data_IF_952193138882
#
_entry.id   IF_952193138882
#
_cell.length_a   1.000
_cell.length_b   1.000
_cell.length_c   1.000
_cell.angle_alpha   90.00
_cell.angle_beta   90.00
_cell.angle_gamma   90.00
#
_symmetry.space_group_name_H-M   'P 1'
#
loop_
_entity.id
_entity.type
_entity.pdbx_description
1 polymer ?
#
# COMPACT_ATOMS: atom_id res chain seq x y z
N UNK A 1 -13.38 9.34 12.82
CA UNK A 1 -13.07 8.69 11.34
C UNK A 1 -11.93 8.90 11.04
N UNK A 2 -11.23 7.74 11.04
CA UNK A 2 -9.74 8.27 10.62
C UNK A 2 -9.96 8.14 8.80
N UNK A 3 -8.90 9.32 8.79
CA UNK A 3 -8.95 9.36 7.34
C UNK A 3 -7.59 9.01 6.42
N UNK A 4 -7.76 8.23 5.92
CA UNK A 4 -6.49 7.67 5.09
C UNK A 4 -6.07 7.93 3.20
N UNK A 5 -4.79 8.05 3.08
CA UNK A 5 -4.51 8.29 2.05
C UNK A 5 -4.35 6.58 1.25
N UNK A 6 -4.21 6.05 0.06
CA UNK A 6 -4.38 5.26 -0.35
C UNK A 6 -3.71 5.85 -1.91
N UNK A 7 -1.94 4.89 -1.99
CA UNK A 7 -1.31 5.18 -3.33
C UNK A 7 -1.25 3.37 -4.11
N UNK A 8 -1.91 3.46 -4.97
CA UNK A 8 -1.84 2.49 -5.67
C UNK A 8 -0.66 2.27 -7.53
N UNK A 9 -0.37 1.79 -7.38
CA UNK A 9 0.46 1.00 -9.00
C UNK A 9 -0.31 0.85 -9.90
N UNK A 10 -0.55 1.38 -10.88
CA UNK A 10 -1.17 0.68 -12.02
C UNK A 10 -0.30 -0.40 -13.13
N UNK A 11 0.52 -0.63 -12.82
CA UNK A 11 1.31 -1.91 -13.39
C UNK A 11 0.89 -3.19 -12.67
N UNK A 12 0.28 -3.85 -13.44
CA UNK A 12 -0.46 -5.28 -13.23
C UNK A 12 -1.91 -4.68 -12.76
N UNK A 13 -2.50 -3.49 -12.99
CA UNK A 13 -3.92 -3.25 -12.85
C UNK A 13 -5.01 -3.98 -12.64
N UNK A 14 -4.76 -5.62 -13.38
CA UNK A 14 -5.96 -6.34 -13.40
C UNK A 14 -5.94 -6.69 -11.19
N UNK A 15 -4.41 -7.21 -11.12
CA UNK A 15 -4.15 -7.56 -9.85
C UNK A 15 -4.64 -5.99 -8.91
N UNK A 16 -4.03 -5.08 -8.73
CA UNK A 16 -3.60 -3.72 -8.20
C UNK A 16 -5.63 -3.35 -8.00
N UNK A 17 -5.67 -3.29 -9.00
CA UNK A 17 -7.22 -2.33 -9.13
C UNK A 17 -7.93 -3.37 -8.47
N UNK A 18 -8.36 -4.63 -8.26
CA UNK A 18 -8.88 -5.77 -7.04
C UNK A 18 -8.30 -5.05 -5.71
N UNK A 19 -7.29 -4.91 -5.76
CA UNK A 19 -6.95 -5.02 -4.06
C UNK A 19 -7.31 -3.02 -3.64
N UNK A 20 -6.87 -2.90 -4.64
CA UNK A 20 -7.40 -1.16 -4.74
C UNK A 20 -9.62 -1.08 -4.07
N UNK A 21 -9.81 -1.49 -5.15
CA UNK A 21 -11.36 -1.82 -4.54
C UNK A 21 -11.51 -2.45 -3.10
N UNK A 22 -10.68 -3.33 -3.69
CA UNK A 22 -10.95 -4.30 -1.72
C UNK A 22 -10.53 -3.69 -0.18
N UNK A 23 -9.51 -2.57 -0.86
CA UNK A 23 -8.91 -1.78 0.56
C UNK A 23 -9.90 -0.74 1.06
N UNK A 24 -10.49 -0.18 0.05
CA UNK A 24 -11.79 0.95 0.00
C UNK A 24 -12.36 0.00 0.89
N UNK A 25 -13.35 -0.94 0.48
CA UNK A 25 -14.25 -1.81 1.19
C UNK A 25 -13.96 -2.36 2.73
N UNK A 26 -12.74 -2.52 2.70
CA UNK A 26 -12.64 -2.70 4.02
C UNK A 26 -12.28 -1.63 4.95
N UNK A 27 -11.44 -0.68 4.49
CA UNK A 27 -11.74 0.55 5.77
C UNK A 27 -13.00 0.92 5.74
N UNK A 28 -14.23 1.13 4.86
CA UNK A 28 -15.18 1.35 5.53
C UNK A 28 -15.56 0.42 6.49
N UNK A 29 -15.23 -0.50 6.07
CA UNK A 29 -16.00 -1.97 7.06
C UNK A 29 -15.36 -1.67 8.49
N UNK A 30 -13.69 -1.02 8.97
CA UNK A 30 -13.29 -0.99 9.85
C UNK A 30 -13.18 0.57 10.49
N UNK A 31 -14.62 1.35 9.61
CA UNK A 31 -14.81 2.36 10.41
C UNK A 31 -14.12 3.58 10.20
N UNK A 32 -13.37 3.47 8.98
CA UNK A 32 -12.56 4.75 8.95
C UNK A 32 -12.84 5.11 6.94
N UNK A 33 -12.19 5.98 6.42
CA UNK A 33 -12.34 6.36 5.32
C UNK A 33 -11.24 6.58 4.44
N UNK A 34 -10.97 6.02 2.94
CA UNK A 34 -9.59 6.30 2.38
C UNK A 34 -10.52 7.46 1.46
N UNK A 35 -9.71 9.15 1.86
CA UNK A 35 -10.35 10.51 1.35
C UNK A 35 -9.51 11.02 0.01
N UNK A 36 -8.55 10.48 -0.22
CA UNK A 36 -7.82 10.64 -1.56
C UNK A 36 -7.06 9.57 -1.75
N UNK A 37 -6.70 8.87 -3.09
CA UNK A 37 -6.11 7.61 -4.06
C UNK A 37 -5.19 8.66 -4.82
N UNK A 38 -4.21 8.24 -4.89
CA UNK A 38 -3.12 8.57 -5.90
C UNK A 38 -2.75 7.55 -6.54
N UNK A 39 -2.88 7.34 -7.99
CA UNK A 39 -2.27 6.29 -9.08
C UNK A 39 -0.81 6.63 -9.45
N UNK A 40 0.09 5.63 -9.59
CA UNK A 40 1.16 5.80 -10.22
C UNK A 40 1.53 4.88 -11.00
N UNK A 41 2.75 5.33 -12.42
CA UNK A 41 2.70 4.04 -13.26
C UNK A 41 3.49 2.29 -12.48
N UNK A 42 3.92 2.49 -11.39
CA UNK A 42 4.75 1.24 -10.69
C UNK A 42 4.86 1.31 -9.32
N UNK A 43 5.23 0.58 -8.85
CA UNK A 43 5.72 0.14 -7.34
C UNK A 43 6.97 1.45 -6.83
N UNK A 44 8.31 1.49 -7.95
CA UNK A 44 9.17 2.26 -8.06
C UNK A 44 8.63 3.82 -7.47
N UNK A 45 7.47 3.96 -8.34
CA UNK A 45 6.85 5.83 -7.77
C UNK A 45 6.29 5.70 -6.33
N UNK A 46 5.71 4.72 -5.73
CA UNK A 46 4.83 4.70 -4.51
C UNK A 46 5.45 5.48 -3.80
N UNK A 47 6.61 5.50 -2.91
CA UNK A 47 7.28 6.28 -1.71
C UNK A 47 7.38 7.81 -2.21
N UNK A 48 7.44 8.43 -3.40
CA UNK A 48 7.01 9.73 -3.71
C UNK A 48 5.62 10.24 -3.66
N UNK A 49 4.78 9.24 -4.11
CA UNK A 49 2.96 9.78 -3.68
C UNK A 49 3.09 9.26 -2.10
N UNK A 50 3.51 8.42 -1.54
CA UNK A 50 3.10 8.13 -0.37
C UNK A 50 3.91 9.80 0.79
N UNK A 51 5.06 10.00 0.26
CA UNK A 51 5.42 11.27 0.91
C UNK A 51 4.54 12.37 0.83
N UNK A 52 3.59 12.74 -0.36
CA UNK A 52 2.62 13.42 -0.88
C UNK A 52 1.75 13.60 0.06
N UNK A 53 1.32 12.18 0.44
CA UNK A 53 0.02 12.01 1.20
C UNK A 53 0.12 12.26 2.54
N UNK A 54 1.25 12.17 3.01
CA UNK A 54 2.14 12.36 4.45
C UNK A 54 2.04 13.97 4.76
N UNK A 55 2.49 14.54 3.89
CA UNK A 55 2.67 16.34 4.52
C UNK A 55 1.02 17.10 4.12
N UNK A 56 0.00 16.40 4.21
CA UNK A 56 -1.27 16.49 3.91
C UNK A 56 -1.87 16.93 5.46
N UNK A 57 -2.23 17.75 6.01
CA UNK A 57 -2.31 17.49 7.58
C UNK A 57 -4.02 16.44 7.94
N UNK A 58 -4.87 16.45 6.74
CA UNK A 58 -6.00 15.58 6.78
C UNK A 58 -5.59 14.65 7.05
N UNK A 59 -4.50 13.95 6.15
CA UNK A 59 -4.23 12.84 6.03
C UNK A 59 -3.97 12.07 7.36
N UNK A 60 -4.43 11.17 8.03
CA UNK A 60 -3.86 10.24 9.54
C UNK A 60 -2.94 8.97 9.14
N UNK A 61 -3.13 8.45 7.61
CA UNK A 61 -2.24 7.19 7.39
C UNK A 61 -2.09 6.84 6.20
N UNK A 62 -1.49 6.21 5.63
CA UNK A 62 -1.58 5.86 4.39
C UNK A 62 -1.13 4.49 3.73
N UNK A 63 -2.00 3.83 2.71
CA UNK A 63 -2.53 2.99 2.50
C UNK A 63 -1.70 2.24 1.01
N UNK A 64 -0.55 1.42 1.05
CA UNK A 64 -0.02 1.21 -0.03
C UNK A 64 -0.65 0.08 -0.74
N UNK A 65 -0.55 -0.04 -2.16
CA UNK A 65 -1.46 -1.16 -2.87
C UNK A 65 -0.58 -1.24 -4.21
N UNK A 66 0.32 -2.37 -4.44
CA UNK A 66 0.96 -2.54 -5.69
C UNK A 66 1.07 -4.35 -5.52
N UNK A 67 1.85 -4.86 -6.66
CA UNK A 67 2.29 -6.09 -6.90
C UNK A 67 3.56 -6.02 -7.40
N UNK A 68 4.67 -6.59 -7.05
CA UNK A 68 5.91 -7.00 -7.77
C UNK A 68 6.16 -8.66 -8.19
N UNK A 69 5.97 -9.05 -9.14
CA UNK A 69 6.17 -10.24 -9.44
C UNK A 69 7.52 -10.55 -9.75
N UNK A 70 7.73 -12.05 -9.77
CA UNK A 70 9.36 -12.91 -10.07
C UNK A 70 9.37 -12.33 -11.52
N UNK A 71 10.50 -11.72 -11.95
CA UNK A 71 10.63 -12.14 -13.19
C UNK A 71 12.16 -12.82 -13.29
N UNK A 72 12.63 -12.95 -14.64
CA UNK A 72 13.70 -13.45 -15.22
C UNK A 72 15.00 -13.29 -14.07
N UNK A 73 15.26 -12.32 -13.47
CA UNK A 73 15.98 -11.65 -13.16
C UNK A 73 15.65 -11.57 -10.85
N UNK A 74 16.72 -11.38 -10.64
CA UNK A 74 16.46 -10.69 -9.02
C UNK A 74 16.17 -9.49 -8.83
N UNK A 75 15.53 -8.63 -9.88
CA UNK A 75 15.29 -7.35 -9.91
C UNK A 75 14.64 -7.35 -9.22
N UNK A 76 13.07 -7.84 -8.71
CA UNK A 76 11.77 -7.69 -8.14
C UNK A 76 12.45 -7.41 -6.51
N UNK A 77 13.27 -8.01 -6.29
CA UNK A 77 13.72 -8.51 -4.58
C UNK A 77 14.50 -7.45 -4.50
N UNK A 78 15.63 -6.81 -5.25
CA UNK A 78 16.24 -5.25 -4.93
C UNK A 78 15.00 -4.19 -4.85
N UNK A 79 13.78 -4.35 -5.68
CA UNK A 79 12.72 -3.28 -6.03
C UNK A 79 11.93 -3.20 -4.46
N UNK A 80 11.79 -4.69 -4.12
CA UNK A 80 10.57 -4.55 -2.81
C UNK A 80 11.59 -4.44 -1.70
N UNK A 81 12.73 -4.58 -1.69
CA UNK A 81 13.61 -4.30 -0.07
C UNK A 81 13.63 -2.67 0.12
N UNK A 82 14.24 -2.09 -1.61
CA UNK A 82 14.02 -0.58 -1.47
C UNK A 82 12.99 -0.05 -0.89
N UNK A 83 12.02 -0.27 -1.64
CA UNK A 83 10.77 0.04 -1.23
C UNK A 83 10.20 -0.19 0.76
N UNK A 84 10.19 -1.05 0.68
CA UNK A 84 10.26 -1.71 2.21
C UNK A 84 10.55 -0.67 2.94
N UNK A 85 12.19 -0.25 2.94
CA UNK A 85 13.14 0.42 3.60
C UNK A 85 12.23 2.17 3.53
N UNK A 86 12.16 2.37 2.53
CA UNK A 86 11.47 3.68 2.55
C UNK A 86 10.65 3.88 2.87
N UNK A 87 9.52 3.48 2.66
CA UNK A 87 8.35 2.86 3.38
C UNK A 87 8.34 3.67 4.94
N UNK A 88 8.68 2.39 5.64
CA UNK A 88 9.76 2.62 6.92
C UNK A 88 9.84 3.72 7.18
N UNK A 89 10.77 4.44 6.49
CA UNK A 89 11.63 5.46 6.51
C UNK A 89 10.78 7.14 6.93
N UNK A 90 9.62 6.88 6.11
CA UNK A 90 8.79 7.82 5.61
C UNK A 90 7.55 7.78 6.82
N UNK A 91 7.33 6.72 7.38
CA UNK A 91 6.32 6.53 8.40
C UNK A 91 6.80 7.03 9.30
N UNK A 92 8.47 6.55 10.06
CA UNK A 92 9.23 7.14 10.91
C UNK A 92 9.19 8.57 10.95
N UNK A 93 9.54 9.46 9.88
CA UNK A 93 9.75 10.95 10.00
C UNK A 93 8.71 11.57 9.83
N UNK A 94 7.13 11.07 9.00
CA UNK A 94 6.15 11.35 9.39
C UNK A 94 5.26 11.55 10.61
N UNK A 95 5.96 10.48 11.77
CA UNK A 95 4.59 9.81 12.26
C UNK A 95 3.42 9.33 12.26
N UNK A 96 3.09 8.92 10.81
CA UNK A 96 1.80 8.44 10.46
C UNK A 96 2.34 7.19 10.21
N UNK A 97 1.70 5.85 10.06
CA UNK A 97 1.64 4.32 9.84
C UNK A 97 1.35 5.01 8.58
N UNK A 98 1.96 4.09 7.98
CA UNK A 98 2.26 3.97 6.11
C UNK A 98 2.41 1.84 6.02
N UNK A 99 1.04 1.45 5.32
CA UNK A 99 1.21 0.19 4.94
C UNK A 99 2.01 -0.30 3.90
N UNK A 100 2.48 -2.11 4.27
CA UNK A 100 3.03 -2.41 3.09
C UNK A 100 2.48 -3.29 2.47
N UNK A 101 1.06 -3.15 1.43
CA UNK A 101 0.57 -3.54 0.83
C UNK A 101 0.79 -3.96 -0.30
N UNK A 102 1.87 -4.22 -0.87
CA UNK A 102 2.48 -4.38 -1.92
C UNK A 102 3.13 -5.66 -1.89
N UNK A 103 2.61 -6.73 -2.79
CA UNK A 103 2.75 -8.60 -2.74
C UNK A 103 3.39 -8.86 -3.76
N UNK A 104 4.53 -9.72 -3.22
CA UNK A 104 5.96 -9.59 -3.53
C UNK A 104 6.92 -9.15 -2.45
N UNK A 105 8.31 -9.46 -2.89
CA UNK A 105 8.72 -10.14 -4.21
C UNK A 105 8.34 -12.06 -4.35
N UNK A 106 8.90 -12.53 -5.35
CA UNK A 106 8.84 -14.23 -5.15
C UNK A 106 7.87 -14.25 -5.74
N UNK A 107 7.01 -13.77 -6.07
CA UNK A 107 6.06 -14.31 -6.34
C UNK A 107 5.32 -14.77 -7.76
N UNK A 108 4.76 -15.58 -8.17
CA UNK A 108 3.92 -15.64 -9.35
C UNK A 108 2.72 -15.11 -9.61
N UNK A 109 2.24 -14.66 -10.72
CA UNK A 109 1.31 -13.80 -11.25
C UNK A 109 -0.47 -14.75 -10.04
N UNK A 110 -0.04 -15.97 -10.63
CA UNK A 110 -1.24 -16.81 -10.20
C UNK A 110 -1.12 -16.89 -8.16
N UNK A 111 0.17 -16.28 -7.56
CA UNK A 111 -0.07 -16.18 -6.11
C UNK A 111 -0.42 -14.83 -5.82
N UNK A 112 -0.05 -14.10 -6.69
CA UNK A 112 -0.35 -12.35 -6.24
C UNK A 112 -2.05 -12.67 -6.51
N UNK A 113 -2.63 -13.20 -7.34
CA UNK A 113 -3.93 -13.09 -7.40
C UNK A 113 -5.14 -13.92 -6.78
N UNK A 114 -4.40 -14.89 -6.22
CA UNK A 114 -4.93 -15.55 -4.47
C UNK A 114 -4.81 -14.94 -3.28
N UNK A 115 -3.78 -13.75 -3.49
CA UNK A 115 -3.80 -13.08 -1.82
C UNK A 115 -3.90 -11.69 -2.07
N UNK A 116 -5.24 -11.43 -3.36
CA UNK A 116 -5.62 -9.93 -3.36
C UNK A 116 -5.95 -9.64 -1.72
N UNK A 117 -7.10 -10.12 -1.76
CA UNK A 117 -7.97 -10.41 -0.28
C UNK A 117 -7.51 -10.22 0.62
N UNK A 118 -6.25 -10.47 0.81
CA UNK A 118 -5.80 -10.80 2.11
C UNK A 118 -4.52 -9.64 2.48
N UNK A 119 -3.85 -9.23 1.06
CA UNK A 119 -3.04 -8.59 0.97
C UNK A 119 -3.82 -7.19 1.86
N UNK A 120 -4.57 -6.64 0.78
CA UNK A 120 -5.53 -5.37 0.39
C UNK A 120 -6.33 -5.23 1.93
N UNK A 121 -7.03 -6.37 2.91
CA UNK A 121 -7.47 -6.26 4.12
C UNK A 121 -6.39 -6.21 5.16
N UNK A 122 -5.18 -6.59 5.06
CA UNK A 122 -4.17 -6.70 5.92
C UNK A 122 -3.69 -5.10 5.58
N UNK A 123 -3.32 -4.28 4.55
CA UNK A 123 -3.05 -2.92 4.60
C UNK A 123 -3.64 -2.29 5.06
N UNK A 124 -4.59 -2.34 5.01
CA UNK A 124 -5.77 -1.20 5.56
C UNK A 124 -5.78 -1.47 7.33
N UNK A 125 -5.98 -3.05 7.37
CA UNK A 125 -6.13 -3.03 9.19
C UNK A 125 -4.99 -2.75 9.74
N UNK A 126 -3.12 -3.05 8.96
CA UNK A 126 -2.25 -2.73 10.11
C UNK A 126 -2.38 -1.06 10.41
N UNK A 127 -2.87 -0.50 9.48
CA UNK A 127 -2.88 1.72 9.56
C UNK A 127 -3.89 1.66 10.86
N UNK A 128 -4.75 1.11 10.26
CA UNK A 128 -6.19 1.54 11.42
C UNK A 128 -6.00 0.99 12.76
N UNK A 129 -5.00 0.00 13.16
CA UNK A 129 -4.30 -0.42 14.13
C UNK A 129 -3.60 0.21 14.64
N UNK A 130 -2.53 0.82 14.02
CA UNK A 130 -2.06 1.74 14.47
C UNK A 130 -2.12 3.40 15.24
N UNK A 131 -3.06 3.63 14.29
CA UNK A 131 -4.00 5.05 14.84
C UNK A 131 -5.17 5.07 15.98
N UNK A 132 -5.39 3.23 16.18
CA UNK A 132 -6.44 3.35 17.53
C UNK A 132 -5.49 2.84 18.66
N UNK A 133 -4.00 2.58 18.21
CA UNK A 133 -3.13 2.02 19.69
C UNK A 133 -3.18 3.04 20.96
N UNK A 134 -3.24 2.38 22.00
CA UNK A 134 -3.43 2.89 22.94
C UNK A 134 -4.47 3.98 23.29
#
# INVERSE_FOLDING_TARGET
>A
MEKLGMVVSTFNHEITGEMSRRAIERAKEAGAKIVKVIEVPGSFEIPLAVKELLEQKDINGVVTIGTILKGGTDHDMVIAHAIAKKLMDLSCEYGKPVSLGISGPNITWQQAEKRIEEYAARAVDSVVKMLRKG
#
